data_IF_091323147449
#
_entry.id   IF_091323147449
#
_cell.length_a   1.000
_cell.length_b   1.000
_cell.length_c   1.000
_cell.angle_alpha   90.00
_cell.angle_beta   90.00
_cell.angle_gamma   90.00
#
_symmetry.space_group_name_H-M   'P 1'
#
loop_
_entity.id
_entity.type
_entity.pdbx_description
1 polymer ?
#
# COMPACT_ATOMS: atom_id res chain seq x y z
N UNK A 1 -16.86 -19.63 -2.17
CA UNK A 1 -17.38 -19.22 -3.14
C UNK A 1 -16.86 -17.67 -3.49
N UNK A 2 -16.24 -18.45 -4.98
CA UNK A 2 -15.12 -16.96 -5.90
C UNK A 2 -16.20 -15.84 -6.23
N UNK A 3 -15.52 -14.90 -5.11
CA UNK A 3 -15.82 -13.09 -5.83
C UNK A 3 -15.06 -13.09 -6.91
N UNK A 4 -15.58 -12.80 -7.87
CA UNK A 4 -15.11 -12.28 -9.47
C UNK A 4 -15.31 -11.13 -9.57
N UNK A 5 -13.86 -10.70 -8.85
CA UNK A 5 -13.53 -8.89 -8.96
C UNK A 5 -13.30 -8.27 -10.49
N UNK A 6 -14.48 -8.12 -11.01
CA UNK A 6 -14.39 -7.44 -12.16
C UNK A 6 -14.46 -5.71 -12.38
N UNK A 7 -13.59 -5.25 -12.82
CA UNK A 7 -13.63 -3.74 -13.17
C UNK A 7 -12.24 -3.23 -11.59
N UNK A 8 -11.59 -4.22 -11.20
CA UNK A 8 -10.76 -3.49 -10.55
C UNK A 8 -9.35 -3.46 -10.61
N UNK A 9 -8.84 -2.27 -10.33
CA UNK A 9 -7.37 -2.41 -9.91
C UNK A 9 -6.93 -2.90 -8.80
N UNK A 10 -5.47 -3.58 -9.05
CA UNK A 10 -5.06 -3.86 -7.74
C UNK A 10 -3.35 -3.69 -7.58
N UNK A 11 -3.18 -2.88 -6.64
CA UNK A 11 -1.60 -2.21 -6.97
C UNK A 11 -1.07 -2.83 -5.20
N UNK A 12 0.14 -3.48 -5.40
CA UNK A 12 0.98 -3.79 -4.71
C UNK A 12 1.69 -2.41 -4.32
N UNK A 13 1.91 -1.99 -2.55
CA UNK A 13 1.96 -1.28 -1.73
C UNK A 13 3.48 -2.16 -1.05
N UNK A 14 4.84 -1.68 -1.39
CA UNK A 14 6.08 -1.93 -0.51
C UNK A 14 6.37 -1.39 0.21
N UNK A 15 6.53 -0.92 1.49
CA UNK A 15 7.39 -0.38 2.30
C UNK A 15 8.91 -0.61 2.16
N UNK A 16 9.71 0.69 1.90
CA UNK A 16 11.19 0.89 1.96
C UNK A 16 11.45 1.31 3.07
N UNK A 17 13.01 1.42 2.86
CA UNK A 17 13.49 1.48 3.90
C UNK A 17 13.57 2.62 4.97
N UNK A 18 13.26 3.89 3.92
CA UNK A 18 12.54 5.16 4.96
C UNK A 18 11.41 4.86 5.46
N UNK A 19 10.10 4.61 4.90
CA UNK A 19 9.20 4.64 5.89
C UNK A 19 9.47 3.03 7.43
N UNK A 20 10.74 2.46 7.36
CA UNK A 20 10.90 1.59 8.08
C UNK A 20 11.62 2.01 9.25
N UNK A 21 12.31 3.22 8.73
CA UNK A 21 13.22 3.99 9.78
C UNK A 21 12.12 5.07 10.43
N UNK A 22 11.25 5.55 9.48
CA UNK A 22 9.88 6.35 10.40
C UNK A 22 9.47 5.46 11.59
N UNK A 23 8.51 3.87 11.27
CA UNK A 23 8.25 3.37 12.18
C UNK A 23 8.93 3.07 13.51
N UNK A 24 10.08 2.75 12.82
CA UNK A 24 11.34 2.34 14.21
C UNK A 24 11.63 3.47 15.07
N UNK A 25 11.16 4.38 15.07
CA UNK A 25 11.15 5.80 16.12
C UNK A 25 10.04 5.71 16.98
N UNK A 26 9.10 4.72 16.42
CA UNK A 26 8.04 4.58 17.26
C UNK A 26 7.82 3.25 18.24
N UNK A 27 8.31 2.40 17.04
CA UNK A 27 8.32 0.68 17.08
C UNK A 27 9.60 0.21 17.48
N UNK A 28 10.84 0.82 18.09
CA UNK A 28 11.92 0.52 18.62
C UNK A 28 12.38 -1.43 18.05
N UNK A 29 11.67 -2.55 18.48
CA UNK A 29 11.81 -3.59 18.49
C UNK A 29 10.73 -4.34 17.48
N UNK A 30 10.47 -3.30 16.31
CA UNK A 30 9.38 -3.77 15.37
C UNK A 30 9.82 -5.28 14.78
N UNK A 31 9.33 -6.30 14.76
CA UNK A 31 10.13 -7.41 13.65
C UNK A 31 10.01 -6.76 12.30
N UNK A 32 11.27 -7.10 11.56
CA UNK A 32 11.66 -6.93 10.29
C UNK A 32 10.64 -7.46 9.47
N UNK A 33 10.51 -8.68 9.86
CA UNK A 33 9.70 -9.49 8.61
C UNK A 33 8.11 -8.99 8.32
N UNK A 34 7.58 -8.49 9.88
CA UNK A 34 6.13 -7.66 9.66
C UNK A 34 6.17 -6.10 9.09
N UNK A 35 7.34 -5.82 9.28
CA UNK A 35 7.31 -4.23 8.35
C UNK A 35 7.66 -4.68 7.08
N UNK A 36 8.01 -5.76 6.72
CA UNK A 36 8.49 -5.91 4.92
C UNK A 36 7.31 -6.40 4.39
N UNK A 37 6.04 -6.48 5.59
CA UNK A 37 4.92 -7.12 4.30
C UNK A 37 4.26 -6.34 3.24
N UNK A 38 4.06 -6.94 1.98
CA UNK A 38 3.66 -6.50 0.79
C UNK A 38 1.82 -6.25 1.15
N UNK A 39 1.64 -5.04 0.79
CA UNK A 39 0.10 -5.28 0.56
C UNK A 39 -0.43 -4.67 -0.30
N UNK A 40 -1.53 -4.86 -0.67
CA UNK A 40 -2.55 -5.33 -1.92
C UNK A 40 -3.48 -4.27 -1.54
N UNK A 41 -3.80 -3.37 -2.29
CA UNK A 41 -4.78 -2.28 -2.66
C UNK A 41 -5.65 -2.69 -3.40
N UNK A 42 -6.95 -2.85 -3.61
CA UNK A 42 -7.87 -3.01 -4.41
C UNK A 42 -8.68 -1.59 -4.90
N UNK A 43 -8.88 -0.94 -5.87
CA UNK A 43 -9.26 0.15 -6.45
C UNK A 43 -10.59 -0.30 -7.11
N UNK A 44 -11.60 0.31 -6.93
CA UNK A 44 -13.22 -0.16 -7.67
C UNK A 44 -12.95 0.96 -9.11
N UNK A 45 -13.76 0.45 -10.21
CA UNK A 45 -13.87 1.51 -11.30
C UNK A 45 -13.06 2.27 -11.87
N UNK A 46 -11.81 1.70 -11.76
CA UNK A 46 -10.83 2.02 -12.06
C UNK A 46 -9.77 1.04 -12.81
N UNK A 47 -10.21 1.48 -14.57
CA UNK A 47 -9.02 0.82 -15.50
C UNK A 47 -7.41 1.56 -15.66
N UNK A 48 -6.73 0.71 -15.05
CA UNK A 48 -5.54 1.11 -15.03
C UNK A 48 -4.63 0.65 -16.77
N UNK A 49 -4.36 1.73 -17.57
CA UNK A 49 -3.55 0.94 -18.86
C UNK A 49 -2.54 1.30 -18.96
N UNK A 50 -2.15 2.38 -18.28
CA UNK A 50 -0.64 2.78 -18.30
C UNK A 50 -0.45 3.46 -17.01
N UNK A 51 1.33 3.91 -16.86
CA UNK A 51 2.33 4.17 -16.00
C UNK A 51 1.43 5.47 -15.51
N UNK A 52 0.81 6.50 -16.43
CA UNK A 52 0.29 7.36 -15.83
C UNK A 52 -1.16 7.40 -15.50
N UNK A 53 -1.37 6.87 -15.67
CA UNK A 53 -3.28 6.39 -14.91
C UNK A 53 -2.71 5.74 -13.78
N UNK A 54 -1.41 4.91 -13.41
CA UNK A 54 -1.25 4.39 -12.00
C UNK A 54 -1.04 5.58 -11.25
N UNK A 55 0.14 6.77 -11.75
CA UNK A 55 0.60 7.48 -11.28
C UNK A 55 -0.69 8.69 -10.62
N UNK A 56 -1.68 8.97 -11.70
CA UNK A 56 -2.86 9.68 -11.13
C UNK A 56 -3.55 9.34 -10.00
N UNK A 57 -3.91 7.62 -10.06
CA UNK A 57 -4.47 6.94 -9.35
C UNK A 57 -3.82 7.23 -7.59
N UNK A 58 -2.56 6.64 -8.03
CA UNK A 58 -1.59 6.94 -6.33
C UNK A 58 -1.84 8.52 -5.86
N UNK A 59 -1.66 9.28 -7.09
CA UNK A 59 -1.69 10.80 -6.49
C UNK A 59 -3.32 11.34 -6.17
N UNK A 60 -4.28 10.55 -6.16
CA UNK A 60 -5.75 10.33 -5.65
C UNK A 60 -5.13 10.02 -4.27
N UNK A 61 -5.27 9.33 -3.59
CA UNK A 61 -5.51 8.15 -2.47
C UNK A 61 -4.17 7.97 -1.89
N UNK A 62 -2.66 8.42 -2.12
CA UNK A 62 -1.42 8.58 -1.11
C UNK A 62 -1.90 8.79 0.29
N UNK A 63 -2.16 9.71 0.43
CA UNK A 63 -2.62 9.80 1.96
C UNK A 63 -3.52 9.14 2.95
N UNK A 64 -4.72 8.08 2.17
CA UNK A 64 -5.09 7.42 3.07
C UNK A 64 -4.28 5.97 3.33
N UNK A 65 -3.56 5.85 1.72
CA UNK A 65 -2.49 4.60 1.97
C UNK A 65 -1.36 4.95 2.72
N UNK A 66 -0.55 5.92 2.74
CA UNK A 66 0.11 6.04 3.91
C UNK A 66 -0.46 6.05 5.33
N UNK A 67 -1.52 6.53 5.89
CA UNK A 67 -2.22 6.12 7.12
C UNK A 67 -2.52 4.83 7.52
N UNK A 68 -3.07 4.56 6.53
CA UNK A 68 -3.56 2.72 6.56
C UNK A 68 -2.39 2.08 7.09
N UNK A 69 -0.90 2.52 6.33
CA UNK A 69 0.20 1.67 6.52
C UNK A 69 0.86 2.20 7.96
N UNK A 70 1.08 3.47 8.28
CA UNK A 70 1.07 3.78 9.61
C UNK A 70 -0.34 3.01 10.76
N UNK A 71 -1.31 3.07 10.52
CA UNK A 71 -2.08 2.46 11.44
C UNK A 71 -1.60 0.70 11.78
N UNK A 72 -1.47 0.06 10.68
CA UNK A 72 -1.22 -1.13 10.86
C UNK A 72 -0.25 -1.61 11.90
N UNK A 73 0.90 -0.49 12.21
CA UNK A 73 1.92 -0.66 13.34
C UNK A 73 1.99 -0.14 14.36
N UNK A 74 1.05 1.47 14.30
CA UNK A 74 0.90 2.36 15.68
C UNK A 74 -0.32 2.64 15.76
N UNK A 75 -1.28 2.62 17.43
CA UNK A 75 -2.53 3.28 17.40
C UNK A 75 -2.55 4.88 17.37
N UNK A 76 -1.46 5.80 17.33
CA UNK A 76 -1.73 7.18 17.33
C UNK A 76 -0.50 7.70 15.73
N UNK A 77 -1.10 8.68 15.64
CA UNK A 77 -0.79 9.79 14.55
C UNK A 77 0.86 10.18 14.91
N UNK A 78 1.40 9.70 13.66
CA UNK A 78 2.66 10.18 13.34
C UNK A 78 3.13 11.48 13.00
N UNK A 79 3.84 11.84 13.34
CA UNK A 79 4.28 13.30 12.22
C UNK A 79 5.74 12.81 11.64
N UNK A 80 4.67 12.52 10.33
CA UNK A 80 5.57 12.46 9.02
C UNK A 80 5.07 13.32 8.26
N UNK A 81 5.66 14.01 7.29
CA UNK A 81 5.00 14.33 6.08
C UNK A 81 4.36 14.00 5.00
N UNK A 82 3.00 13.88 4.93
CA UNK A 82 2.45 13.44 4.01
C UNK A 82 2.26 14.01 2.47
N UNK A 83 3.25 14.27 1.98
CA UNK A 83 3.24 14.64 0.67
C UNK A 83 3.57 13.57 -0.72
N UNK A 84 3.24 13.79 -1.55
CA UNK A 84 2.95 12.95 -2.39
C UNK A 84 4.63 12.20 -2.72
N UNK A 85 5.86 13.22 -2.71
CA UNK A 85 7.03 13.45 -3.00
C UNK A 85 7.75 12.12 -1.47
N UNK A 86 6.90 12.07 -0.59
CA UNK A 86 7.86 11.75 0.54
C UNK A 86 7.12 10.22 0.45
N UNK A 87 5.50 9.85 -0.28
CA UNK A 87 5.14 8.44 -0.81
C UNK A 87 5.46 7.80 -1.49
N UNK A 88 6.37 8.72 -2.44
CA UNK A 88 7.04 7.84 -3.28
C UNK A 88 8.71 7.14 -2.91
N UNK A 89 8.93 8.26 -1.70
CA UNK A 89 10.39 7.76 -1.24
C UNK A 89 10.24 6.78 -0.12
N UNK A 90 8.73 6.90 0.24
CA UNK A 90 8.30 5.66 1.16
C UNK A 90 8.27 4.51 1.05
N UNK A 91 7.65 4.22 0.03
CA UNK A 91 6.68 3.50 -0.36
C UNK A 91 7.20 2.72 -2.28
N UNK A 92 7.21 1.85 -2.44
CA UNK A 92 7.33 1.10 -3.72
C UNK A 92 6.01 0.43 -4.43
N UNK A 93 5.97 0.82 -5.92
CA UNK A 93 4.42 0.36 -6.06
C UNK A 93 4.33 -0.68 -7.30
N UNK A 94 3.43 -1.52 -7.57
CA UNK A 94 3.33 -2.67 -8.84
C UNK A 94 1.80 -2.67 -9.16
N UNK A 95 1.64 -2.43 -10.12
CA UNK A 95 0.18 -2.96 -10.46
C UNK A 95 0.32 -4.68 -10.67
N UNK A 96 -0.66 -5.11 -10.34
CA UNK A 96 -0.90 -6.34 -10.27
C UNK A 96 -1.92 -6.99 -11.59
N UNK A 97 -0.90 -7.20 -12.59
CA UNK A 97 -2.28 -7.86 -13.85
C UNK A 97 -2.97 -9.34 -13.34
N UNK A 98 -3.97 -9.22 -13.97
CA UNK A 98 -5.03 -10.22 -13.66
C UNK A 98 -4.23 -11.68 -13.54
N UNK A 99 -4.15 -12.76 -13.11
CA UNK A 99 -3.94 -14.21 -12.95
C UNK A 99 -2.34 -13.96 -11.71
N UNK A 100 -2.65 -12.83 -10.75
CA UNK A 100 -1.63 -13.15 -9.81
C UNK A 100 -1.67 -14.28 -8.85
N UNK A 101 -0.53 -14.65 -8.78
CA UNK A 101 -0.95 -16.15 -7.70
C UNK A 101 -0.36 -15.45 -6.02
N UNK A 102 -1.74 -15.07 -5.46
CA UNK A 102 -1.17 -14.74 -3.88
C UNK A 102 -1.02 -16.17 -3.23
N UNK A 103 -0.06 -17.03 -3.73
CA UNK A 103 0.05 -18.11 -2.59
C UNK A 103 1.44 -17.75 -2.01
N UNK A 104 2.28 -16.39 -2.53
CA UNK A 104 3.28 -15.74 -1.38
C UNK A 104 2.72 -16.10 -0.03
N UNK A 105 3.36 -16.45 1.02
CA UNK A 105 2.83 -16.53 2.77
C UNK A 105 2.90 -14.91 3.03
N UNK A 106 2.99 -14.01 2.33
CA UNK A 106 3.47 -12.43 3.17
C UNK A 106 2.89 -11.60 2.81
N UNK A 107 1.09 -11.64 2.08
CA UNK A 107 0.54 -10.63 1.61
C UNK A 107 -1.04 -10.38 2.23
N UNK A 108 -0.96 -8.93 2.61
CA UNK A 108 -2.49 -8.29 2.85
C UNK A 108 -3.07 -7.98 2.08
N UNK A 109 -4.62 -8.13 2.26
CA UNK A 109 -5.50 -7.30 1.53
C UNK A 109 -6.34 -6.52 1.54
N UNK A 110 -6.04 -5.28 1.11
CA UNK A 110 -7.42 -4.09 1.27
C UNK A 110 -8.51 -3.72 0.68
N UNK A 111 -9.57 -3.43 0.68
CA UNK A 111 -10.43 -3.22 -0.26
C UNK A 111 -10.44 -1.53 -0.61
N UNK A 112 -10.59 -1.09 -1.57
CA UNK A 112 -10.94 0.44 -1.54
C UNK A 112 -12.42 1.05 -0.61
N UNK A 113 -13.23 -0.03 -0.41
CA UNK A 113 -14.37 0.50 0.22
C UNK A 113 -14.03 0.93 2.00
N UNK A 114 -12.68 -0.09 2.17
CA UNK A 114 -11.91 0.13 3.51
C UNK A 114 -10.70 1.74 3.05
N UNK A 115 -11.13 2.10 2.12
CA UNK A 115 -10.09 3.58 2.13
C UNK A 115 -10.36 5.16 2.06
#
# INVERSE_FOLDING_TARGET
>A
MFKLYKNRTFITINPKEKFIEIIRKYIPNIDPDHIHTKRIYSFDDQLVESKEDLIELLKKNYKQIILREIDFFVDHDIDMDKSFENFLSCFGFEIIELGFDCSETNIEFIDSEDL
#
